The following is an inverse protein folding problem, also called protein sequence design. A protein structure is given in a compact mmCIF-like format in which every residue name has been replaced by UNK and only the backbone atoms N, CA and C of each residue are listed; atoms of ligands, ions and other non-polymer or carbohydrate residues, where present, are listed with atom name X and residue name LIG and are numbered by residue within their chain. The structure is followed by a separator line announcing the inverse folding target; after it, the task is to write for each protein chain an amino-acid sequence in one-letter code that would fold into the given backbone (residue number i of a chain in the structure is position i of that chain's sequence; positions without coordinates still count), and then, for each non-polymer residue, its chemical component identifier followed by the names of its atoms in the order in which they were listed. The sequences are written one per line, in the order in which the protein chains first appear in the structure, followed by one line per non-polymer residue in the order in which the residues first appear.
data_IF_821953822828
#
_entry.id   IF_821953822828
#
_cell.length_a   1.000
_cell.length_b   1.000
_cell.length_c   1.000
_cell.angle_alpha   90.00
_cell.angle_beta   90.00
_cell.angle_gamma   90.00
#
_symmetry.space_group_name_H-M   'P 1'
#
loop_
_entity.id
_entity.type
_entity.pdbx_description
1 polymer ?
#
# COMPACT_ATOMS: atom_id res chain seq x y z
N UNK A 1 -8.32 -18.95 3.27
CA UNK A 1 -9.73 -17.64 3.76
C UNK A 1 -9.04 -16.36 3.14
N UNK A 2 -10.08 -15.33 3.13
CA UNK A 2 -9.80 -14.47 2.34
C UNK A 2 -8.68 -13.49 2.67
N UNK A 3 -8.42 -13.61 4.12
CA UNK A 3 -6.71 -13.25 4.36
C UNK A 3 -5.78 -13.91 3.60
N UNK A 4 -5.85 -15.38 2.97
CA UNK A 4 -4.72 -15.80 2.50
C UNK A 4 -4.49 -15.64 1.08
N UNK A 5 -5.78 -14.94 0.29
CA UNK A 5 -5.60 -14.77 -1.33
C UNK A 5 -5.18 -13.12 -1.20
N UNK A 6 -5.46 -12.43 -0.04
CA UNK A 6 -5.52 -10.64 -0.02
C UNK A 6 -4.04 -10.57 0.08
N UNK A 7 -3.73 -10.83 1.61
CA UNK A 7 -2.79 -10.77 1.92
C UNK A 7 -1.28 -10.35 1.66
N UNK A 8 -0.89 -11.17 0.37
CA UNK A 8 0.35 -11.52 -0.69
C UNK A 8 0.13 -9.99 -1.57
N UNK A 9 -0.99 -10.01 -1.99
CA UNK A 9 -1.38 -9.14 -2.95
C UNK A 9 -1.03 -7.49 -2.45
N UNK A 10 -2.04 -7.37 -1.26
CA UNK A 10 -1.75 -5.89 -0.75
C UNK A 10 -0.19 -5.66 0.18
N UNK A 11 0.24 -6.79 -0.01
CA UNK A 11 1.69 -6.63 0.38
C UNK A 11 2.85 -6.21 -0.62
N UNK A 12 2.77 -7.17 -1.86
CA UNK A 12 2.53 -6.88 -3.25
C UNK A 12 2.66 -5.41 -3.70
N UNK A 13 1.79 -5.26 -4.06
CA UNK A 13 0.98 -3.46 -4.25
C UNK A 13 1.67 -2.52 -3.40
N UNK A 14 1.81 -2.66 -1.90
CA UNK A 14 2.19 -1.70 -1.51
C UNK A 14 4.07 -1.21 -1.56
N UNK A 15 4.75 -2.49 -1.78
CA UNK A 15 5.90 -2.76 -1.44
C UNK A 15 6.38 -2.13 -3.24
N UNK A 16 5.42 -2.21 -3.97
CA UNK A 16 5.82 -1.60 -5.40
C UNK A 16 5.77 -0.21 -5.50
N UNK A 17 4.53 0.43 -4.46
CA UNK A 17 4.88 2.29 -4.70
C UNK A 17 5.82 2.52 -3.22
N UNK A 18 5.96 1.39 -2.03
CA UNK A 18 6.99 2.05 -0.97
C UNK A 18 8.33 2.49 -2.03
N UNK A 19 8.67 1.40 -2.72
CA UNK A 19 9.68 1.33 -3.76
C UNK A 19 9.95 2.23 -4.24
N UNK A 20 9.20 2.69 -4.94
CA UNK A 20 9.13 3.87 -5.55
C UNK A 20 9.46 5.11 -4.81
N UNK A 21 8.45 5.46 -3.70
CA UNK A 21 8.55 6.50 -3.04
C UNK A 21 10.09 6.76 -2.49
N UNK A 22 10.59 5.57 -1.76
CA UNK A 22 11.80 5.31 -0.76
C UNK A 22 13.17 5.11 -1.74
N UNK A 23 12.59 4.98 -2.70
CA UNK A 23 14.11 4.22 -3.84
C UNK A 23 14.57 2.73 -2.97
N UNK A 24 13.59 2.21 -2.98
CA UNK A 24 13.46 0.26 -2.49
C UNK A 24 14.26 0.95 -1.05
N UNK A 25 14.77 1.57 -0.37
CA UNK A 25 15.03 1.60 0.98
C UNK A 25 14.23 1.44 1.90
N UNK A 26 12.70 0.99 2.00
CA UNK A 26 11.84 0.60 2.92
C UNK A 26 10.96 -0.18 2.08
N UNK A 27 10.88 -1.46 3.05
CA UNK A 27 9.80 -2.43 2.51
C UNK A 27 8.84 -2.59 4.00
N UNK A 28 7.26 -3.07 3.81
CA UNK A 28 6.65 -3.84 4.21
C UNK A 28 6.58 -5.55 4.13
N UNK A 29 6.69 -6.02 5.29
CA UNK A 29 5.80 -7.46 5.13
C UNK A 29 4.64 -7.63 6.15
N UNK A 30 3.47 -8.55 5.93
CA UNK A 30 2.12 -8.53 6.66
C UNK A 30 2.01 -10.07 7.12
N UNK A 31 2.13 -10.47 8.14
CA UNK A 31 2.60 -10.87 9.37
C UNK A 31 1.10 -11.94 9.32
N UNK A 32 0.22 -12.80 9.30
CA UNK A 32 -1.01 -13.64 9.80
C UNK A 32 -0.66 -14.40 11.12
N UNK A 33 -1.01 -13.55 12.33
CA UNK A 33 -0.93 -14.31 13.65
C UNK A 33 -1.88 -15.17 14.34
N UNK A 34 -2.00 -16.47 14.32
CA UNK A 34 -2.95 -16.87 15.22
C UNK A 34 -2.97 -16.94 16.63
N UNK A 35 -3.14 -15.94 17.42
CA UNK A 35 -3.36 -16.20 18.49
C UNK A 35 -4.21 -16.62 19.10
N UNK A 36 -3.98 -18.25 20.06
CA UNK A 36 -5.11 -18.99 20.78
C UNK A 36 -5.04 -17.91 21.99
N UNK A 37 -6.51 -17.74 21.73
CA UNK A 37 -6.59 -16.44 23.38
C UNK A 37 -6.35 -17.53 24.59
N UNK A 38 -5.21 -16.51 25.26
CA UNK A 38 -5.46 -16.85 27.00
C UNK A 38 -6.73 -17.01 27.38
N UNK A 39 -7.15 -18.32 27.37
CA UNK A 39 -7.89 -19.22 28.01
C UNK A 39 -9.12 -19.47 26.70
N UNK A 40 -10.64 -19.87 27.35
CA UNK A 40 -11.42 -20.30 26.45
C UNK A 40 -12.04 -18.82 25.33
N UNK A 41 -11.25 -18.40 25.07
CA UNK A 41 -11.67 -17.60 23.86
C UNK A 41 -11.82 -18.53 22.41
N UNK A 42 -12.74 -17.78 21.58
CA UNK A 42 -12.15 -18.16 20.44
C UNK A 42 -10.83 -17.60 19.47
N UNK A 43 -9.84 -18.30 19.04
CA UNK A 43 -9.18 -17.97 17.96
C UNK A 43 -9.09 -16.53 17.84
N UNK A 44 -8.12 -15.38 18.05
CA UNK A 44 -7.81 -14.27 17.33
C UNK A 44 -6.80 -14.46 16.02
N UNK A 45 -7.15 -14.06 14.84
CA UNK A 45 -6.21 -14.07 13.55
C UNK A 45 -6.05 -12.62 13.94
N UNK A 46 -4.50 -12.15 14.14
CA UNK A 46 -4.12 -10.85 14.30
C UNK A 46 -3.67 -10.46 12.82
N UNK A 47 -3.29 -9.50 12.10
CA UNK A 47 -2.66 -9.35 10.79
C UNK A 47 -1.27 -7.77 11.47
N UNK A 48 0.03 -8.07 11.46
CA UNK A 48 0.86 -7.88 11.98
C UNK A 48 1.48 -7.33 10.91
N UNK A 49 2.13 -5.43 11.02
CA UNK A 49 2.67 -4.72 9.70
C UNK A 49 3.93 -4.84 10.32
N UNK A 50 5.25 -4.76 9.57
CA UNK A 50 6.39 -4.92 9.90
C UNK A 50 7.07 -4.29 9.05
N UNK A 51 7.40 -2.95 8.99
CA UNK A 51 8.34 -1.90 8.71
C UNK A 51 9.54 -1.95 8.59
N UNK A 52 10.64 -2.08 7.63
CA UNK A 52 12.42 -2.46 7.59
C UNK A 52 12.48 -0.98 6.71
N UNK A 53 13.65 -1.07 6.99
CA UNK A 53 14.66 -0.02 6.09
C UNK A 53 15.74 -0.77 5.90
N UNK A 54 16.96 0.17 5.74
CA UNK A 54 18.42 -0.49 5.41
C UNK A 54 18.97 -1.01 6.67
N UNK A 55 18.47 -0.20 7.63
CA UNK A 55 19.01 -0.80 8.74
C UNK A 55 18.43 -1.98 9.86
N UNK A 56 17.53 -3.03 8.57
CA UNK A 56 16.36 -4.43 9.20
C UNK A 56 15.01 -3.42 9.59
N UNK A 57 14.08 -4.80 10.06
CA UNK A 57 13.29 -4.05 10.44
C UNK A 57 13.10 -3.31 12.56
N UNK A 58 12.24 -2.59 12.52
CA UNK A 58 11.71 -1.30 13.27
C UNK A 58 10.35 -1.43 13.72
N UNK A 59 10.30 -0.72 15.01
CA UNK A 59 8.98 -0.21 15.10
C UNK A 59 7.96 0.71 14.56
N UNK A 60 7.29 0.56 13.92
CA UNK A 60 6.67 2.01 13.26
C UNK A 60 6.28 2.98 13.85
N UNK A 61 7.16 3.17 15.54
CA UNK A 61 7.07 4.50 16.04
C UNK A 61 8.54 4.87 16.10
N UNK A 62 9.30 4.53 15.31
CA UNK A 62 10.88 4.74 15.22
C UNK A 62 10.96 5.46 13.81
N UNK A 63 9.91 5.41 12.89
CA UNK A 63 10.03 6.16 11.80
C UNK A 63 9.86 7.29 11.57
N UNK A 64 10.69 8.46 10.80
CA UNK A 64 10.21 9.62 10.80
C UNK A 64 8.77 10.08 10.51
N UNK A 65 8.18 11.54 10.52
CA UNK A 65 7.18 11.74 10.10
C UNK A 65 7.00 11.71 8.70
N UNK A 66 7.93 11.99 7.76
CA UNK A 66 8.24 12.06 6.43
C UNK A 66 7.92 10.50 6.15
N UNK A 67 8.93 9.19 6.76
CA UNK A 67 9.13 7.73 6.12
C UNK A 67 7.27 7.39 6.39
N UNK A 68 6.55 7.86 8.03
CA UNK A 68 5.52 6.89 7.98
C UNK A 68 4.80 7.62 7.27
N UNK A 69 4.36 8.29 6.87
CA UNK A 69 3.71 8.90 5.67
C UNK A 69 3.67 8.31 4.36
N UNK A 70 4.89 7.72 4.02
CA UNK A 70 5.33 7.11 2.71
C UNK A 70 4.40 5.63 2.98
N UNK A 71 4.89 5.12 4.09
CA UNK A 71 4.40 3.60 4.11
C UNK A 71 3.05 3.68 4.60
N UNK A 72 2.30 4.74 4.88
CA UNK A 72 0.98 5.00 4.85
C UNK A 72 0.28 4.70 3.71
N UNK A 73 0.98 6.11 2.88
CA UNK A 73 0.40 6.08 1.34
C UNK A 73 0.54 5.01 0.79
N UNK A 74 1.55 4.34 0.67
CA UNK A 74 1.61 3.32 0.22
C UNK A 74 0.40 2.04 0.33
N UNK A 75 0.16 1.47 1.52
CA UNK A 75 -0.68 0.93 2.37
C UNK A 75 -2.02 1.06 1.84
N UNK A 76 -2.20 2.62 2.30
CA UNK A 76 -3.93 3.57 1.80
C UNK A 76 -4.37 2.78 0.46
N UNK A 77 -3.39 3.19 -1.10
CA UNK A 77 -3.33 3.23 -2.19
C UNK A 77 -3.53 1.63 -2.64
N UNK A 78 -2.57 0.98 -2.13
CA UNK A 78 -2.68 -0.88 -2.31
C UNK A 78 -3.61 -1.72 -1.62
N UNK A 79 -4.25 -1.14 -1.07
CA UNK A 79 -5.53 -1.41 -0.30
C UNK A 79 -6.83 -0.71 -0.76
N UNK A 80 -6.53 0.08 -1.27
CA UNK A 80 -7.92 1.29 -2.31
C UNK A 80 -7.92 0.33 -3.83
N UNK A 81 -6.21 -0.16 -4.48
CA UNK A 81 -6.56 -0.99 -5.55
C UNK A 81 -6.87 -2.39 -5.68
N UNK A 82 -6.47 -3.52 -4.29
CA UNK A 82 -6.80 -4.27 -4.24
C UNK A 82 -8.60 -4.59 -3.69
N UNK A 83 -9.07 -3.37 -3.23
CA UNK A 83 -10.38 -3.53 -3.11
C UNK A 83 -11.31 -3.20 -4.56
N UNK A 84 -10.84 -2.45 -5.06
CA UNK A 84 -11.42 -1.97 -6.51
C UNK A 84 -11.02 -3.32 -7.30
N UNK A 85 -10.17 -3.72 -7.32
CA UNK A 85 -10.01 -5.22 -8.24
C UNK A 85 -10.87 -6.51 -7.96
N UNK A 86 -11.72 -6.07 -6.86
CA UNK A 86 -12.47 -7.39 -6.37
C UNK A 86 -13.95 -6.57 -6.21
N UNK A 87 -14.72 -5.47 -6.43
CA UNK A 87 -15.79 -5.12 -6.19
C UNK A 87 -15.87 -4.54 -8.43
N UNK A 88 -15.25 -4.90 -8.83
CA UNK A 88 -15.21 -3.94 -10.44
C UNK A 88 -15.41 -2.65 -10.32
N UNK A 89 -15.14 -2.02 -9.72
CA UNK A 89 -15.37 -0.33 -9.14
C UNK A 89 -14.39 0.41 -9.44
N UNK A 90 -14.21 1.38 -10.20
CA UNK A 90 -13.15 2.39 -10.31
C UNK A 90 -12.34 2.65 -9.18
N UNK A 91 -11.04 2.98 -9.35
CA UNK A 91 -10.75 3.50 -7.80
C UNK A 91 -11.22 4.94 -7.32
N UNK A 92 -11.87 4.70 -5.93
CA UNK A 92 -12.54 5.99 -5.48
C UNK A 92 -11.47 6.95 -5.51
N UNK A 93 -12.14 8.38 -5.72
CA UNK A 93 -11.09 9.59 -5.54
C UNK A 93 -10.13 9.27 -4.49
N UNK A 94 -9.08 9.78 -4.84
CA UNK A 94 -8.40 10.26 -3.78
C UNK A 94 -8.34 11.98 -3.29
N UNK A 95 -8.12 11.65 -1.60
CA UNK A 95 -8.01 12.94 -1.07
C UNK A 95 -7.31 12.91 0.18
N UNK A 96 -5.93 13.70 -0.72
CA UNK A 96 -4.27 13.37 0.47
C UNK A 96 -4.42 15.24 1.16
N UNK A 97 -4.87 15.18 2.48
CA UNK A 97 -5.09 16.77 3.00
C UNK A 97 -3.60 16.92 3.84
N UNK A 98 -2.86 15.96 4.10
CA UNK A 98 -1.90 16.02 5.26
C UNK A 98 -0.73 15.11 4.27
N UNK A 99 0.58 15.71 5.18
CA UNK A 99 1.68 14.75 5.11
C UNK A 99 2.80 15.05 3.93
N UNK A 100 2.62 15.76 2.91
CA UNK A 100 3.95 16.68 1.93
C UNK A 100 4.08 17.45 2.84
N UNK A 101 4.60 18.39 3.73
CA UNK A 101 4.65 19.27 4.36
C UNK A 101 6.00 18.46 5.67
N UNK A 102 6.11 17.56 5.62
CA UNK A 102 7.01 16.22 6.24
C UNK A 102 7.91 15.50 5.34
N UNK A 103 8.00 16.22 4.05
CA UNK A 103 8.51 15.31 2.92
C UNK A 103 9.86 16.29 2.43
N UNK A 104 11.12 15.71 2.40
CA UNK A 104 11.99 16.67 1.68
C UNK A 104 11.46 17.00 0.24
N UNK A 105 12.22 17.88 -0.94
CA UNK A 105 12.35 18.06 -2.38
C UNK A 105 12.36 16.98 -3.05
N UNK A 106 12.98 15.59 -2.64
CA UNK A 106 13.04 14.85 -3.19
C UNK A 106 11.89 13.37 -3.22
N UNK A 107 11.68 13.39 -1.51
CA UNK A 107 10.22 12.86 -1.63
C UNK A 107 9.30 13.27 -2.08
N UNK A 108 9.05 14.41 -2.06
CA UNK A 108 8.07 15.03 -2.67
C UNK A 108 7.66 14.98 -3.65
N UNK A 109 8.60 14.95 -5.01
CA UNK A 109 8.98 14.56 -6.16
C UNK A 109 8.12 13.32 -6.68
N UNK A 110 9.17 12.22 -6.43
CA UNK A 110 8.84 10.63 -6.19
C UNK A 110 7.55 10.40 -5.53
N UNK A 111 6.97 11.08 -4.74
CA UNK A 111 5.38 11.26 -4.14
C UNK A 111 4.77 11.09 -5.75
N UNK A 112 4.93 12.28 -6.26
CA UNK A 112 4.18 13.07 -7.09
C UNK A 112 4.04 12.35 -8.31
N UNK A 113 5.14 11.55 -8.49
CA UNK A 113 5.23 10.75 -9.72
C UNK A 113 4.66 9.48 -9.48
N UNK A 114 4.52 8.85 -8.42
CA UNK A 114 3.91 7.84 -8.29
C UNK A 114 2.40 7.77 -8.09
N UNK A 115 1.85 8.73 -7.57
CA UNK A 115 0.38 9.51 -7.81
C UNK A 115 0.02 9.62 -9.31
N UNK A 116 1.24 10.23 -10.30
CA UNK A 116 1.14 10.35 -11.59
C UNK A 116 0.81 9.11 -12.59
N UNK A 117 1.73 8.47 -11.98
CA UNK A 117 1.69 6.88 -12.61
C UNK A 117 0.44 6.21 -12.39
N UNK A 118 -0.27 6.05 -11.31
CA UNK A 118 -1.01 5.46 -10.72
C UNK A 118 -2.72 6.36 -11.39
N UNK A 119 -2.68 7.80 -11.44
CA UNK A 119 -3.44 8.17 -12.20
C UNK A 119 -3.62 7.58 -13.55
N UNK A 120 -2.63 7.62 -14.23
CA UNK A 120 -1.78 6.91 -15.62
C UNK A 120 -3.01 6.27 -15.99
N UNK A 121 -2.59 4.85 -14.95
CA UNK A 121 -3.03 3.38 -15.10
C UNK A 121 -4.17 3.27 -14.98
N UNK A 122 -4.99 4.29 -14.52
CA UNK A 122 -6.70 4.51 -13.96
C UNK A 122 -6.86 4.89 -14.98
N UNK A 123 -6.70 5.77 -15.54
CA UNK A 123 -7.17 6.43 -16.84
C UNK A 123 -7.21 5.85 -17.93
N UNK A 124 -6.25 4.49 -17.99
CA UNK A 124 -6.32 3.06 -18.90
C UNK A 124 -7.37 2.13 -19.00
N UNK A 125 -8.21 2.06 -18.03
CA UNK A 125 -9.21 1.09 -17.45
C UNK A 125 -10.44 1.57 -17.38
N UNK A 126 -11.78 2.29 -17.93
CA UNK A 126 -12.14 0.89 -18.51
C UNK A 126 -12.84 1.30 -19.90
N UNK A 127 -12.27 0.79 -21.10
CA UNK A 127 -13.25 0.66 -22.32
C UNK A 127 -12.49 0.50 -23.61
N UNK A 128 -11.14 0.88 -23.58
CA UNK A 128 -10.38 0.54 -24.56
C UNK A 128 -10.19 -0.55 -25.65
N UNK A 129 -11.76 -1.30 -25.88
CA UNK A 129 -11.51 -2.51 -26.83
C UNK A 129 -12.92 -2.15 -27.20
N UNK A 130 -12.90 -1.25 -27.84
CA UNK A 130 -13.92 -0.86 -29.31
C UNK A 130 -12.83 -0.92 -30.11
N UNK A 131 -13.08 -2.37 -31.34
CA UNK A 131 -12.95 -2.43 -32.60
C UNK A 131 -11.33 -2.10 -33.46
N UNK A 132 -10.88 -3.59 -33.55
CA UNK A 132 -10.05 -3.74 -35.01
C UNK A 132 -10.98 -4.95 -35.02
N UNK A 133 -12.39 -4.46 -35.81
CA UNK A 133 -12.80 -5.05 -37.13
C UNK A 133 -12.29 -4.55 -38.30
N UNK A 134 -11.21 -4.70 -39.01
CA UNK A 134 -11.10 -5.10 -40.60
C UNK A 134 -9.61 -5.46 -40.83
#
# INVERSE_FOLDING_TARGET
MLIETVVPRLEDETNLLLGRMTDNRMNVKLETQRDRASGNGDPRETLDIIVSDELGPRGYEMFSGGEAFRVNLAMRIALSKVLAQRTGAPLPTLFIDEGFGTQDAIGRERILDVISAIRKRLRKSPGDHSLRTT
#
